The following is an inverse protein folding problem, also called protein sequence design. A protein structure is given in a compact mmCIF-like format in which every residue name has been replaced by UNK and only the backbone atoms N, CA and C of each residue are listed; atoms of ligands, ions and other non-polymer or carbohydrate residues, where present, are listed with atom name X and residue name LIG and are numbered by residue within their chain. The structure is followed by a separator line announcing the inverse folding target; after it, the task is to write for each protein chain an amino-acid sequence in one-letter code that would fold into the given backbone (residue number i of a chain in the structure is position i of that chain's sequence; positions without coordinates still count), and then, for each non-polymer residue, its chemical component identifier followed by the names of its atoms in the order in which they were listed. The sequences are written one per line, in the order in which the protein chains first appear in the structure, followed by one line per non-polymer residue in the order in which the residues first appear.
data_IF_081487599249
#
_entry.id   IF_081487599249
#
_cell.length_a   1.000
_cell.length_b   1.000
_cell.length_c   1.000
_cell.angle_alpha   90.00
_cell.angle_beta   90.00
_cell.angle_gamma   90.00
#
_symmetry.space_group_name_H-M   'P 1'
#
loop_
_entity.id
_entity.type
_entity.pdbx_description
1 polymer ?
#
# COMPACT_ATOMS: atom_id res chain seq x y z
N UNK A 1 -36.97 3.13 -20.73
CA UNK A 1 -36.33 4.56 -20.60
C UNK A 1 -35.82 5.03 -19.10
N UNK A 2 -34.97 5.03 -19.43
CA UNK A 2 -33.68 5.66 -18.29
C UNK A 2 -33.94 6.36 -17.19
N UNK A 3 -33.29 5.80 -16.01
CA UNK A 3 -33.56 6.26 -14.60
C UNK A 3 -32.02 7.10 -14.08
N UNK A 4 -31.82 7.86 -15.14
CA UNK A 4 -30.94 9.67 -14.67
C UNK A 4 -31.26 9.51 -12.91
N UNK A 5 -30.04 9.17 -11.99
CA UNK A 5 -29.44 9.49 -11.13
C UNK A 5 -28.85 10.42 -11.26
N UNK A 6 -29.13 11.84 -10.69
CA UNK A 6 -28.68 13.24 -10.46
C UNK A 6 -27.75 13.37 -10.21
N UNK A 7 -26.21 13.03 -10.63
CA UNK A 7 -24.94 13.43 -10.23
C UNK A 7 -25.66 14.75 -9.05
N UNK A 8 -25.89 14.85 -7.66
CA UNK A 8 -26.02 16.05 -7.10
C UNK A 8 -24.85 16.58 -6.54
N UNK A 9 -24.28 17.49 -7.54
CA UNK A 9 -23.17 18.71 -7.44
C UNK A 9 -23.70 19.22 -5.91
N UNK A 10 -22.37 18.66 -4.69
CA UNK A 10 -22.82 19.09 -3.29
C UNK A 10 -21.96 20.76 -3.53
N UNK A 11 -22.48 21.42 -2.80
CA UNK A 11 -22.64 22.88 -2.54
C UNK A 11 -21.31 22.88 -1.85
N UNK A 12 -20.54 23.84 -1.98
CA UNK A 12 -19.21 24.43 -1.51
C UNK A 12 -19.14 24.18 -0.40
N UNK A 13 -20.10 25.08 0.75
CA UNK A 13 -20.29 24.76 1.96
C UNK A 13 -20.74 23.63 2.72
N UNK A 14 -21.29 22.47 2.03
CA UNK A 14 -21.36 21.44 2.37
C UNK A 14 -19.99 20.81 2.05
N UNK A 15 -19.48 21.19 1.41
CA UNK A 15 -17.80 20.11 0.94
C UNK A 15 -17.01 20.73 2.43
N UNK A 16 -16.70 22.00 2.70
CA UNK A 16 -16.17 23.01 3.59
C UNK A 16 -17.04 22.14 4.99
N UNK A 17 -18.12 22.16 5.24
CA UNK A 17 -18.28 21.31 6.24
C UNK A 17 -17.91 19.78 7.10
N UNK A 18 -18.37 19.16 5.45
CA UNK A 18 -17.68 17.61 5.64
C UNK A 18 -15.95 17.40 6.10
N UNK A 19 -15.39 18.61 5.27
CA UNK A 19 -13.86 18.90 5.75
C UNK A 19 -13.35 19.38 6.65
N UNK A 20 -14.57 19.78 7.77
CA UNK A 20 -14.18 20.58 9.06
C UNK A 20 -14.55 19.39 9.86
N UNK A 21 -15.21 18.38 9.80
CA UNK A 21 -16.55 17.10 11.07
C UNK A 21 -15.10 16.33 10.14
N UNK A 22 -14.75 15.89 9.61
CA UNK A 22 -13.85 14.72 9.14
C UNK A 22 -12.45 15.01 10.44
N UNK A 23 -11.80 15.43 10.57
CA UNK A 23 -11.02 15.40 11.77
C UNK A 23 -11.80 15.48 13.09
N UNK A 24 -12.67 16.14 13.36
CA UNK A 24 -13.34 15.99 14.42
C UNK A 24 -14.19 14.98 15.08
N UNK A 25 -14.30 13.90 14.08
CA UNK A 25 -15.20 12.54 13.89
C UNK A 25 -13.87 11.73 14.24
N UNK A 26 -12.63 11.67 13.44
CA UNK A 26 -11.49 11.05 13.60
C UNK A 26 -10.92 11.24 15.20
N UNK A 27 -11.40 12.65 15.90
CA UNK A 27 -10.53 12.58 16.94
C UNK A 27 -10.96 11.75 18.03
N UNK A 28 -13.03 11.65 18.01
CA UNK A 28 -12.77 11.51 19.11
C UNK A 28 -13.69 9.90 19.46
N UNK A 29 -13.41 9.25 18.19
CA UNK A 29 -14.08 7.93 18.59
C UNK A 29 -12.35 6.93 18.53
N UNK A 30 -10.84 7.88 18.71
CA UNK A 30 -9.72 7.37 18.88
C UNK A 30 -8.94 7.20 20.19
N UNK A 31 -9.74 7.33 21.45
CA UNK A 31 -9.42 7.50 22.88
C UNK A 31 -10.02 6.16 23.33
N UNK A 32 -10.48 5.10 22.29
CA UNK A 32 -10.78 3.49 22.94
C UNK A 32 -8.98 3.60 23.45
N UNK A 33 -8.89 3.27 24.55
CA UNK A 33 -7.35 2.76 25.37
C UNK A 33 -7.32 0.90 24.63
N UNK A 34 -8.36 0.43 23.61
CA UNK A 34 -8.23 -0.64 22.96
C UNK A 34 -7.56 -1.11 22.03
N UNK A 35 -7.05 -2.11 21.76
CA UNK A 35 -6.35 -2.23 19.75
C UNK A 35 -7.90 -1.94 19.30
N UNK A 36 -7.55 -0.97 18.06
CA UNK A 36 -8.28 -0.97 16.59
C UNK A 36 -8.20 -2.37 15.84
N UNK A 37 -9.76 -2.55 15.69
CA UNK A 37 -9.30 -3.31 15.06
C UNK A 37 -9.05 -3.04 13.52
N UNK A 38 -8.63 -3.75 13.07
CA UNK A 38 -8.42 -3.43 11.37
C UNK A 38 -9.67 -3.52 10.50
N UNK A 39 -9.89 -2.34 9.57
CA UNK A 39 -10.89 -2.34 8.61
C UNK A 39 -11.36 -3.51 7.85
N UNK A 40 -12.70 -3.77 8.14
CA UNK A 40 -13.26 -4.56 7.11
C UNK A 40 -12.92 -5.65 5.67
N UNK A 41 -12.41 -3.89 5.21
CA UNK A 41 -12.07 -4.15 3.63
C UNK A 41 -10.44 -4.66 3.37
N UNK A 42 -9.62 -4.39 4.42
CA UNK A 42 -8.25 -5.10 4.45
C UNK A 42 -8.55 -6.56 5.31
N UNK A 43 -9.17 -6.50 6.32
CA UNK A 43 -9.38 -7.72 6.63
C UNK A 43 -9.81 -8.87 5.97
N UNK A 44 -10.71 -8.47 4.87
CA UNK A 44 -11.33 -9.83 4.21
C UNK A 44 -10.30 -9.66 3.12
N UNK A 45 -10.32 -8.89 2.41
CA UNK A 45 -9.16 -9.29 1.83
C UNK A 45 -7.86 -9.88 1.48
N UNK A 46 -7.41 -10.09 3.11
CA UNK A 46 -6.45 -10.75 3.64
C UNK A 46 -7.01 -12.18 4.17
N UNK A 47 -8.23 -12.44 3.94
CA UNK A 47 -8.79 -13.84 4.58
C UNK A 47 -9.62 -14.88 3.36
N UNK A 48 -10.35 -13.68 2.58
CA UNK A 48 -11.19 -14.54 1.84
C UNK A 48 -10.59 -14.21 0.25
N UNK A 49 -9.14 -13.70 0.15
CA UNK A 49 -8.67 -14.18 -1.17
C UNK A 49 -7.87 -15.14 -1.06
N UNK A 50 -8.12 -16.12 -2.17
CA UNK A 50 -7.13 -17.48 -2.27
C UNK A 50 -6.04 -17.23 -2.28
N UNK A 51 -5.00 -17.66 -1.53
CA UNK A 51 -3.09 -17.07 -1.17
C UNK A 51 -2.94 -16.50 -3.17
N UNK A 52 -3.31 -17.85 -4.03
CA UNK A 52 -2.98 -17.42 -5.41
C UNK A 52 -3.78 -15.56 -6.31
N UNK A 53 -5.15 -15.40 -5.40
CA UNK A 53 -5.40 -13.90 -6.08
C UNK A 53 -4.62 -12.81 -5.51
N UNK A 54 -4.23 -13.43 -4.18
CA UNK A 54 -3.60 -12.27 -3.24
C UNK A 54 -2.21 -11.88 -3.50
N UNK A 55 -1.63 -12.72 -4.09
CA UNK A 55 -0.49 -12.75 -4.90
C UNK A 55 -0.42 -11.88 -5.73
N UNK A 56 -1.26 -12.45 -7.10
CA UNK A 56 -1.66 -11.97 -8.64
C UNK A 56 -2.03 -10.17 -8.00
N UNK A 57 -2.84 -9.58 -7.40
CA UNK A 57 -2.67 -8.45 -7.01
C UNK A 57 -1.73 -7.34 -6.28
N UNK A 58 -1.26 -8.41 -5.46
CA UNK A 58 0.18 -7.75 -4.69
C UNK A 58 1.20 -7.36 -5.98
N UNK A 59 1.30 -8.57 -7.02
CA UNK A 59 1.93 -8.31 -8.23
C UNK A 59 1.69 -7.44 -8.87
N UNK A 60 0.77 -7.14 -9.33
CA UNK A 60 -0.17 -5.92 -9.83
C UNK A 60 0.17 -4.61 -9.49
N UNK A 61 -0.49 -4.65 -7.97
CA UNK A 61 -0.14 -2.93 -7.35
C UNK A 61 1.37 -2.87 -7.51
N UNK A 62 2.79 -4.11 -7.24
CA UNK A 62 3.70 -3.42 -7.21
C UNK A 62 4.16 -3.04 -8.71
N UNK A 63 3.67 -3.80 -9.27
CA UNK A 63 4.40 -3.36 -11.02
C UNK A 63 3.76 -1.93 -11.43
N UNK A 64 3.04 -1.26 -10.63
CA UNK A 64 2.13 -0.19 -10.97
C UNK A 64 3.07 1.09 -9.99
N UNK A 65 3.27 0.77 -9.25
CA UNK A 65 4.36 1.73 -8.44
C UNK A 65 5.07 3.04 -9.13
N UNK A 66 5.43 4.10 -8.97
CA UNK A 66 6.37 4.94 -9.47
C UNK A 66 7.73 4.36 -9.29
N UNK A 67 8.29 4.78 -10.05
CA UNK A 67 10.18 4.45 -9.98
C UNK A 67 11.08 5.91 -9.57
N UNK A 68 11.22 5.83 -8.67
CA UNK A 68 11.91 6.89 -8.40
C UNK A 68 13.34 6.71 -8.27
N UNK A 69 13.88 7.54 -9.17
CA UNK A 69 15.84 7.36 -9.43
C UNK A 69 16.30 7.92 -8.05
N UNK A 70 16.41 7.52 -7.52
CA UNK A 70 17.22 7.63 -5.47
C UNK A 70 18.33 6.96 -5.31
N UNK A 71 19.06 6.31 -6.46
CA UNK A 71 20.32 5.21 -5.81
C UNK A 71 19.76 3.99 -5.93
N UNK A 72 20.63 2.82 -5.73
CA UNK A 72 20.47 1.45 -5.48
C UNK A 72 19.83 1.13 -4.81
N UNK A 73 18.98 1.98 -3.56
CA UNK A 73 18.50 1.33 -2.51
C UNK A 73 16.75 1.77 -2.61
N UNK A 74 17.06 2.84 -3.59
CA UNK A 74 15.45 2.81 -4.05
C UNK A 74 14.51 1.94 -4.89
N UNK A 75 15.48 0.67 -5.26
CA UNK A 75 15.75 0.07 -6.53
C UNK A 75 15.36 -1.38 -5.78
N UNK A 76 13.87 -2.39 -5.77
CA UNK A 76 13.49 -3.44 -5.34
C UNK A 76 14.54 -4.20 -6.87
N UNK A 77 14.33 -5.31 -6.12
CA UNK A 77 15.55 -6.13 -6.89
C UNK A 77 16.88 -5.93 -7.12
N UNK A 78 17.52 -4.85 -7.07
CA UNK A 78 18.89 -4.69 -7.37
C UNK A 78 19.90 -6.01 -6.09
N UNK A 79 20.14 -6.80 -7.46
CA UNK A 79 20.87 -7.64 -6.32
C UNK A 79 22.07 -7.36 -7.19
N UNK A 80 23.33 -7.27 -5.75
CA UNK A 80 24.81 -7.79 -7.15
C UNK A 80 24.56 -9.12 -7.73
N UNK A 81 24.70 -9.16 -8.88
CA UNK A 81 24.35 -10.42 -9.84
C UNK A 81 26.07 -11.27 -9.43
N UNK A 82 26.93 -10.54 -9.23
CA UNK A 82 28.07 -11.53 -9.23
C UNK A 82 28.32 -11.84 -8.05
N UNK A 83 27.63 -11.17 -6.97
CA UNK A 83 28.06 -11.57 -5.56
C UNK A 83 26.99 -12.72 -5.36
N UNK A 84 26.05 -13.01 -6.04
CA UNK A 84 24.96 -13.89 -6.29
C UNK A 84 25.45 -15.55 -7.11
N UNK A 85 26.40 -14.91 -7.63
CA UNK A 85 26.69 -16.40 -9.12
C UNK A 85 27.82 -16.73 -7.75
N UNK A 86 28.69 -15.96 -6.94
CA UNK A 86 29.79 -16.71 -6.33
C UNK A 86 28.96 -17.27 -5.18
N UNK A 87 27.97 -17.27 -5.03
CA UNK A 87 27.64 -17.13 -3.15
C UNK A 87 27.01 -18.80 -3.49
N UNK A 88 26.23 -18.75 -4.92
CA UNK A 88 25.78 -20.28 -5.36
C UNK A 88 26.40 -20.84 -5.50
N UNK A 89 27.70 -20.85 -6.03
CA UNK A 89 28.87 -21.61 -6.40
C UNK A 89 29.08 -22.27 -5.00
N UNK A 90 29.40 -21.39 -3.53
CA UNK A 90 30.07 -21.48 -2.81
C UNK A 90 29.22 -22.84 -1.58
N UNK A 91 28.16 -22.12 -1.47
CA UNK A 91 26.99 -22.74 -0.22
C UNK A 91 25.52 -22.18 -0.34
N UNK A 92 24.83 -23.24 -0.53
CA UNK A 92 23.33 -23.00 -0.77
C UNK A 92 22.76 -22.48 0.82
N UNK A 93 23.24 -22.72 1.39
CA UNK A 93 22.82 -21.94 2.91
C UNK A 93 22.47 -20.48 2.45
N UNK A 94 23.85 -19.93 2.95
CA UNK A 94 24.51 -19.32 2.75
C UNK A 94 23.45 -18.30 1.37
N UNK A 95 23.39 -18.87 0.25
CA UNK A 95 22.76 -18.21 -0.73
C UNK A 95 21.20 -17.74 -0.24
N UNK A 96 20.41 -19.19 0.56
CA UNK A 96 18.90 -19.04 0.99
C UNK A 96 19.20 -17.71 2.02
N UNK A 97 20.24 -17.98 2.70
CA UNK A 97 20.20 -16.90 3.85
C UNK A 97 19.94 -15.08 2.86
N UNK A 98 21.29 -15.15 2.72
CA UNK A 98 20.93 -13.92 1.24
C UNK A 98 20.29 -13.38 0.93
N UNK A 99 19.64 -14.24 0.40
CA UNK A 99 18.15 -14.25 -0.23
C UNK A 99 16.85 -13.81 0.30
N UNK A 100 16.66 -14.64 1.40
CA UNK A 100 15.82 -14.30 2.68
C UNK A 100 15.99 -12.32 2.94
N UNK A 101 17.39 -11.97 3.17
CA UNK A 101 17.88 -10.59 3.77
C UNK A 101 17.43 -9.48 2.60
N UNK A 102 17.76 -9.93 1.13
CA UNK A 102 17.32 -9.32 -0.04
C UNK A 102 15.41 -8.84 0.08
N UNK A 103 14.97 -10.12 0.33
CA UNK A 103 13.19 -10.03 -0.34
C UNK A 103 12.89 -9.15 1.21
N UNK A 104 13.47 -9.50 2.37
CA UNK A 104 13.15 -8.54 3.57
C UNK A 104 13.47 -6.84 3.09
N UNK A 105 13.80 -6.41 2.52
CA UNK A 105 14.36 -5.56 1.94
C UNK A 105 13.53 -5.10 0.81
N UNK A 106 13.26 -5.32 -0.09
CA UNK A 106 12.64 -5.41 -1.04
C UNK A 106 11.28 -4.94 -0.73
N UNK A 107 10.56 -4.87 0.98
CA UNK A 107 9.09 -5.03 1.20
C UNK A 107 9.25 -3.14 2.15
N UNK A 108 10.23 -3.09 2.76
CA UNK A 108 9.98 -1.58 2.70
C UNK A 108 10.30 -0.60 1.73
N UNK A 109 10.94 -0.70 0.72
CA UNK A 109 11.43 -0.20 -0.76
C UNK A 109 10.02 -0.39 -1.32
N UNK A 110 9.04 -0.92 -1.36
CA UNK A 110 7.95 -0.86 -2.10
C UNK A 110 6.69 -0.48 -1.14
N UNK A 111 6.72 -0.48 -0.04
CA UNK A 111 5.80 0.22 0.88
C UNK A 111 6.11 1.88 0.90
N UNK A 112 7.92 2.32 0.44
CA UNK A 112 8.01 3.45 0.61
C UNK A 112 7.53 4.06 -0.92
N UNK A 113 7.78 3.30 -2.07
CA UNK A 113 7.06 3.68 -2.71
C UNK A 113 6.10 4.77 -2.91
N UNK A 114 5.04 3.20 -2.66
CA UNK A 114 3.78 3.19 -2.75
C UNK A 114 3.24 4.66 -1.94
N UNK A 115 3.70 4.82 -0.54
CA UNK A 115 3.87 5.71 0.59
C UNK A 115 4.68 7.31 -0.70
N UNK A 116 5.14 7.52 -1.25
CA UNK A 116 5.56 8.41 -1.98
C UNK A 116 4.80 8.70 -3.34
N UNK A 117 4.32 7.77 -4.07
CA UNK A 117 3.54 8.28 -4.50
C UNK A 117 1.63 8.39 -3.96
N UNK A 118 1.13 8.28 -3.13
CA UNK A 118 0.12 8.66 -2.34
C UNK A 118 0.58 10.02 -1.78
N UNK A 119 1.77 10.43 -1.44
CA UNK A 119 2.15 11.56 -1.04
C UNK A 119 1.90 12.71 -2.43
N UNK A 120 2.76 12.20 -3.16
CA UNK A 120 2.40 13.12 -4.23
C UNK A 120 0.84 13.46 -5.03
N UNK A 121 0.24 12.25 -5.12
CA UNK A 121 -0.86 12.49 -5.89
C UNK A 121 -1.80 13.21 -4.86
N UNK A 122 -1.47 13.20 -3.21
CA UNK A 122 -2.34 13.96 -2.07
C UNK A 122 -2.08 15.28 -2.48
N UNK A 123 -0.72 15.77 -2.72
CA UNK A 123 -0.22 16.97 -3.20
C UNK A 123 -0.92 17.68 -4.04
N UNK A 124 -0.68 17.01 -5.43
CA UNK A 124 -1.60 17.05 -6.44
C UNK A 124 -2.99 17.33 -6.27
N UNK A 125 -4.01 16.83 -5.58
CA UNK A 125 -4.88 16.42 -5.13
C UNK A 125 -5.39 17.90 -4.39
N UNK A 126 -4.63 18.86 -3.35
CA UNK A 126 -4.76 19.96 -2.47
C UNK A 126 -4.27 21.00 -4.41
N UNK A 127 -3.18 21.14 -5.10
CA UNK A 127 -3.08 22.49 -5.87
C UNK A 127 -4.41 22.29 -6.63
N UNK A 128 -4.22 20.90 -7.19
CA UNK A 128 -5.29 21.35 -8.22
C UNK A 128 -6.77 21.43 -7.85
N UNK A 129 -7.24 21.05 -6.92
CA UNK A 129 -8.75 21.29 -6.69
C UNK A 129 -9.11 20.07 -6.69
N UNK A 130 -9.04 18.90 -6.21
CA UNK A 130 -9.35 17.63 -6.70
C UNK A 130 -10.89 17.26 -6.79
N UNK A 131 -10.60 16.12 -7.31
CA UNK A 131 -12.32 15.35 -7.83
C UNK A 131 -12.53 14.72 -6.91
N UNK A 132 -14.00 13.88 -6.33
CA UNK A 132 -14.50 13.23 -5.35
C UNK A 132 -13.63 11.88 -5.92
N UNK A 133 -13.34 11.67 -7.47
CA UNK A 133 -12.70 10.48 -7.79
C UNK A 133 -11.20 10.30 -7.40
N UNK A 134 -10.72 11.33 -7.93
CA UNK A 134 -9.49 11.31 -7.15
C UNK A 134 -9.09 11.10 -5.93
N UNK A 135 -10.22 11.60 -5.25
CA UNK A 135 -9.79 11.18 -3.51
C UNK A 135 -10.35 9.43 -3.69
N UNK A 136 -11.70 9.22 -3.96
CA UNK A 136 -11.34 7.70 -4.48
C UNK A 136 -10.02 6.83 -4.52
N UNK A 137 -9.59 7.78 -5.65
CA UNK A 137 -8.31 6.90 -5.98
C UNK A 137 -7.66 6.67 -5.12
N UNK A 138 -7.06 7.82 -4.36
CA UNK A 138 -6.09 7.77 -3.35
C UNK A 138 -6.77 7.03 -2.47
N UNK A 139 -7.28 6.93 -1.85
CA UNK A 139 -8.02 6.18 -1.05
C UNK A 139 -7.92 4.84 -0.93
N UNK A 140 -8.21 4.29 -2.32
CA UNK A 140 -8.21 2.66 -2.42
C UNK A 140 -6.51 2.56 -2.91
N UNK A 141 -5.54 3.20 -3.31
CA UNK A 141 -3.91 2.99 -2.99
C UNK A 141 -3.84 3.28 -1.84
N UNK A 142 -3.98 3.64 -0.76
CA UNK A 142 -4.13 3.78 0.77
C UNK A 142 -4.57 2.11 1.44
N UNK A 143 -5.85 2.13 0.73
CA UNK A 143 -6.17 0.49 1.12
C UNK A 143 -4.87 -0.44 0.43
N UNK A 144 -4.82 -0.47 -0.80
CA UNK A 144 -3.53 -1.54 -1.03
C UNK A 144 -2.36 -1.43 -0.48
N UNK A 145 -1.41 -0.40 -0.32
CA UNK A 145 -0.72 -0.47 0.45
C UNK A 145 -1.04 -0.51 2.05
N UNK A 146 -1.93 -0.67 2.51
CA UNK A 146 -2.46 -1.41 3.92
C UNK A 146 -1.92 -2.93 3.73
N UNK A 147 -2.94 -3.40 2.78
CA UNK A 147 -3.16 -4.67 1.97
C UNK A 147 -2.43 -5.32 1.76
N UNK A 148 -0.90 -5.15 1.52
CA UNK A 148 0.11 -5.49 0.61
C UNK A 148 1.09 -5.56 2.26
N UNK A 149 1.14 -4.38 2.94
CA UNK A 149 2.01 -3.99 4.53
C UNK A 149 1.68 -5.41 5.50
N UNK A 150 0.19 -5.86 5.25
CA UNK A 150 0.18 -6.58 6.20
C UNK A 150 -0.24 -8.18 6.08
N UNK A 151 -0.19 -8.30 4.42
CA UNK A 151 0.47 -9.80 3.54
C UNK A 151 1.14 -9.78 3.59
N UNK A 152 2.34 -9.10 3.78
CA UNK A 152 3.88 -9.24 3.82
C UNK A 152 4.24 -9.48 5.36
N UNK A 153 3.75 -8.92 5.66
CA UNK A 153 3.90 -9.55 7.52
C UNK A 153 3.48 -10.58 7.85
N UNK A 154 2.05 -10.75 7.57
CA UNK A 154 1.74 -12.22 7.57
C UNK A 154 2.25 -13.86 6.68
N UNK A 155 2.86 -13.21 5.83
CA UNK A 155 3.87 -14.33 5.18
C UNK A 155 5.31 -14.68 5.83
N UNK A 156 5.70 -13.45 6.68
CA UNK A 156 6.89 -13.79 7.27
C UNK A 156 6.45 -14.12 8.71
N UNK A 157 5.59 -14.23 8.97
CA UNK A 157 5.69 -14.98 10.93
C UNK A 157 4.81 -16.39 10.26
N UNK A 158 4.56 -16.68 9.19
CA UNK A 158 4.08 -18.01 8.45
C UNK A 158 5.64 -19.27 8.78
N UNK A 159 6.24 -18.37 8.17
CA UNK A 159 7.48 -18.98 8.26
C UNK A 159 8.47 -19.02 9.14
N UNK A 160 8.08 -18.51 10.67
CA UNK A 160 8.97 -18.54 11.49
C UNK A 160 8.37 -18.97 12.96
N UNK A 161 7.40 -19.60 12.63
CA UNK A 161 6.42 -20.72 13.61
C UNK A 161 6.53 -21.74 12.81
#
# INVERSE_FOLDING_TARGET
MSNDQSEQLRTREQVEHIIEEMPRKLSLDRLSEGPTNLPNEILEELKNSSSINLQKNIKEFVKNLPKYDGSEWTNSGIFNKEFHRELKRKTVDALQSTSAVYKGADRPIIAGRAATGLYEECQHFLESGGSEQRFFHIMEGIRQLAGYSYAMSKASKVKLG
#
